data_IF_230840681735
#
_entry.id   IF_230840681735
#
_cell.length_a   1.000
_cell.length_b   1.000
_cell.length_c   1.000
_cell.angle_alpha   90.00
_cell.angle_beta   90.00
_cell.angle_gamma   90.00
#
_symmetry.space_group_name_H-M   'P 1'
#
loop_
_entity.id
_entity.type
_entity.pdbx_description
1 polymer ?
#
# COMPACT_ATOMS: atom_id res chain seq x y z
N UNK A 1 5.32 2.19 2.46
CA UNK A 1 6.21 1.63 2.92
C UNK A 1 6.70 0.64 2.06
N UNK A 2 7.84 0.46 1.10
CA UNK A 2 8.18 -0.40 0.12
C UNK A 2 8.93 -1.25 0.44
N UNK A 3 9.17 -1.35 1.91
CA UNK A 3 10.11 -2.50 2.48
C UNK A 3 9.30 -3.58 3.29
N UNK A 4 8.15 -3.21 3.72
CA UNK A 4 6.49 -3.62 4.30
C UNK A 4 5.96 -4.24 3.15
N UNK A 5 6.07 -3.77 1.59
CA UNK A 5 5.38 -4.21 1.15
C UNK A 5 6.27 -5.77 0.19
N UNK A 6 7.69 -5.18 0.29
CA UNK A 6 8.52 -6.41 -0.28
C UNK A 6 7.82 -7.73 0.57
N UNK A 7 8.27 -7.50 2.07
CA UNK A 7 7.95 -8.39 2.63
C UNK A 7 6.58 -9.42 2.75
N UNK A 8 5.36 -8.83 2.32
CA UNK A 8 4.43 -8.80 1.64
C UNK A 8 3.90 -9.54 0.72
N UNK A 9 5.08 -9.24 -0.66
CA UNK A 9 5.16 -9.78 -1.81
C UNK A 9 5.99 -10.76 -2.48
N UNK A 10 7.24 -11.03 -1.50
CA UNK A 10 7.69 -12.25 -1.68
C UNK A 10 7.57 -13.17 -1.94
N UNK A 11 7.80 -13.96 -3.12
CA UNK A 11 7.41 -15.24 -3.50
C UNK A 11 6.61 -15.48 -4.00
N UNK A 12 5.50 -14.31 -4.37
CA UNK A 12 4.46 -14.59 -4.68
C UNK A 12 3.99 -15.05 -6.09
N UNK A 13 3.24 -16.20 -6.64
CA UNK A 13 2.70 -16.53 -8.02
C UNK A 13 1.85 -15.89 -8.28
N UNK A 14 1.60 -14.28 -8.63
CA UNK A 14 0.89 -13.15 -9.52
C UNK A 14 1.53 -12.10 -9.47
N UNK A 15 3.14 -11.95 -9.49
CA UNK A 15 3.47 -10.46 -9.51
C UNK A 15 4.16 -10.62 -10.45
N UNK A 16 4.03 -10.57 -12.10
CA UNK A 16 4.83 -10.85 -13.28
C UNK A 16 6.12 -9.50 -13.23
N UNK A 17 5.74 -8.39 -12.62
CA UNK A 17 6.76 -7.15 -12.05
C UNK A 17 7.57 -7.44 -11.37
N UNK A 18 7.62 -8.47 -10.23
CA UNK A 18 8.18 -8.83 -9.52
C UNK A 18 9.46 -10.23 -9.70
N UNK A 19 8.69 -10.69 -10.60
CA UNK A 19 9.25 -11.99 -11.58
C UNK A 19 10.71 -11.62 -11.83
N UNK A 20 11.12 -10.77 -12.52
CA UNK A 20 12.37 -10.55 -12.89
C UNK A 20 13.27 -9.97 -12.85
N UNK A 21 14.84 -10.07 -11.68
CA UNK A 21 15.45 -9.09 -11.52
C UNK A 21 15.57 -8.82 -9.84
N UNK A 22 15.82 -7.13 -9.51
CA UNK A 22 15.81 -7.39 -7.54
C UNK A 22 14.09 -6.66 -7.58
N UNK A 23 13.28 -7.57 -6.96
CA UNK A 23 12.28 -7.05 -6.13
C UNK A 23 12.10 -6.04 -5.30
N UNK A 24 13.31 -5.55 -4.59
CA UNK A 24 13.05 -4.42 -3.64
C UNK A 24 13.22 -3.65 -4.26
N UNK A 25 14.27 -3.18 -5.13
CA UNK A 25 14.60 -2.08 -6.13
C UNK A 25 13.55 -1.63 -7.23
N UNK A 26 12.36 -2.91 -7.83
CA UNK A 26 11.16 -2.73 -8.76
C UNK A 26 9.79 -1.53 -7.87
N UNK A 27 9.93 -2.56 -6.45
CA UNK A 27 9.40 -1.86 -5.48
C UNK A 27 9.33 -0.35 -5.09
N UNK A 28 10.50 -0.24 -5.07
CA UNK A 28 10.92 1.11 -4.53
C UNK A 28 10.70 2.51 -5.28
N UNK A 29 11.24 1.87 -6.64
CA UNK A 29 11.00 2.61 -8.09
C UNK A 29 9.64 2.64 -8.36
N UNK A 30 8.79 1.96 -8.29
CA UNK A 30 7.21 1.78 -8.38
C UNK A 30 6.70 2.82 -6.98
N UNK A 31 6.96 3.02 -6.16
CA UNK A 31 6.34 3.44 -4.87
C UNK A 31 7.05 4.95 -5.07
N UNK A 32 8.46 5.49 -5.52
CA UNK A 32 8.19 6.79 -5.83
C UNK A 32 7.50 7.43 -7.19
N UNK A 33 7.14 6.30 -7.88
CA UNK A 33 6.37 7.52 -9.29
C UNK A 33 5.00 7.39 -8.78
N UNK A 34 4.82 6.19 -7.80
CA UNK A 34 3.17 5.79 -8.02
C UNK A 34 2.46 6.14 -6.43
N UNK A 35 3.22 6.81 -5.41
CA UNK A 35 2.83 7.10 -4.19
C UNK A 35 1.74 8.72 -4.20
N UNK A 36 2.71 9.39 -4.87
CA UNK A 36 2.12 10.92 -5.39
C UNK A 36 1.11 10.73 -5.91
N UNK A 37 0.57 9.89 -7.43
CA UNK A 37 -0.44 10.03 -7.92
C UNK A 37 -1.60 9.04 -6.83
N UNK A 38 -1.55 8.12 -6.25
CA UNK A 38 -2.19 7.49 -5.09
C UNK A 38 -2.58 8.94 -4.02
N UNK A 39 -1.94 9.27 -3.89
CA UNK A 39 -1.99 11.13 -2.69
C UNK A 39 -2.77 12.04 -3.57
N UNK A 40 -2.85 11.75 -4.37
CA UNK A 40 -3.39 13.22 -5.62
C UNK A 40 -4.69 13.18 -5.53
N UNK A 41 -5.24 11.62 -5.49
CA UNK A 41 -6.65 11.67 -5.89
C UNK A 41 -7.37 10.82 -4.47
N UNK A 42 -6.64 10.82 -4.16
CA UNK A 42 -7.47 10.15 -2.23
C UNK A 42 -7.79 11.36 -2.17
N UNK A 43 -9.15 10.97 -1.29
CA UNK A 43 -9.93 11.85 -0.54
C UNK A 43 -9.27 11.21 1.51
N UNK A 44 -9.20 9.75 1.41
CA UNK A 44 -8.52 9.43 2.45
C UNK A 44 -7.46 8.45 2.21
N UNK A 45 -6.72 8.27 3.54
CA UNK A 45 -5.24 7.63 3.09
C UNK A 45 -5.12 7.00 4.89
N UNK A 46 -4.90 5.57 4.56
CA UNK A 46 -5.24 4.79 6.01
C UNK A 46 -3.57 3.78 5.94
N UNK A 47 -2.78 4.03 6.92
CA UNK A 47 -1.78 3.67 7.08
C UNK A 47 -2.21 2.00 7.56
N UNK A 48 -1.91 1.05 6.97
CA UNK A 48 -2.14 -0.33 6.96
C UNK A 48 -1.34 -1.23 7.74
N UNK A 49 -0.53 -1.10 8.54
CA UNK A 49 0.64 -1.51 9.03
C UNK A 49 0.17 -2.41 10.26
N UNK A 50 0.24 -2.06 11.20
CA UNK A 50 0.66 -3.19 12.46
C UNK A 50 -1.29 -2.90 12.73
N UNK A 51 -2.25 -2.39 12.40
CA UNK A 51 -3.70 -2.59 13.02
C UNK A 51 -4.42 -4.08 11.95
N UNK A 52 -5.38 -4.97 12.84
CA UNK A 52 -5.91 -5.81 11.49
C UNK A 52 -7.11 -5.13 11.03
N UNK A 53 -7.15 -6.03 10.43
CA UNK A 53 -8.54 -5.63 9.15
C UNK A 53 -9.49 -4.91 9.42
N UNK A 54 -10.11 -5.24 10.43
CA UNK A 54 -10.87 -4.99 11.18
C UNK A 54 -10.72 -3.54 11.86
N UNK A 55 -9.76 -3.51 12.45
CA UNK A 55 -9.58 -2.02 12.90
C UNK A 55 -9.28 -0.80 11.85
N UNK A 56 -9.33 -1.22 10.19
CA UNK A 56 -8.73 -0.62 9.22
C UNK A 56 -9.96 -0.27 8.98
N UNK A 57 -11.11 -1.23 8.89
CA UNK A 57 -12.39 -0.91 8.37
C UNK A 57 -12.99 0.21 9.33
N UNK A 58 -13.11 0.17 10.91
CA UNK A 58 -13.51 0.76 11.50
C UNK A 58 -13.00 2.12 11.81
N UNK A 59 -11.54 2.39 11.03
CA UNK A 59 -10.91 3.80 11.30
C UNK A 59 -11.88 4.48 9.69
N UNK A 60 -11.81 3.50 8.64
CA UNK A 60 -12.34 4.16 7.70
C UNK A 60 -13.60 4.37 7.44
N UNK A 61 -14.33 3.65 8.73
CA UNK A 61 -15.80 4.30 8.92
C UNK A 61 -16.09 5.52 9.61
N UNK A 62 -15.13 5.71 10.34
CA UNK A 62 -15.15 7.36 11.96
C UNK A 62 -15.00 7.77 10.58
N UNK A 63 -13.45 7.80 9.89
CA UNK A 63 -13.50 9.25 8.61
C UNK A 63 -14.35 9.36 7.95
N UNK A 64 -15.20 8.89 7.22
CA UNK A 64 -16.44 8.97 6.09
C UNK A 64 -17.34 9.71 7.18
N UNK A 65 -17.38 9.19 8.34
CA UNK A 65 -18.46 9.73 9.04
C UNK A 65 -18.37 11.65 9.38
N UNK A 66 -16.87 11.60 9.89
CA UNK A 66 -16.71 12.84 10.61
C UNK A 66 -16.32 13.94 8.63
N UNK A 67 -16.08 13.48 7.38
CA UNK A 67 -15.99 13.86 6.68
C UNK A 67 -17.78 14.59 5.80
N UNK A 68 -18.70 13.31 6.26
CA UNK A 68 -19.98 14.30 5.95
C UNK A 68 -20.95 14.86 6.65
#
# INVERSE_FOLDING_TARGET
NPMELWHRTKGGVGRPLLKNGDAKKILENLYAVRDPLYREIADHVIETGKPSVNQLVTTLIMQLELSS
#
